data_IF_018577095882
#
_entry.id   IF_018577095882
#
_cell.length_a   1.000
_cell.length_b   1.000
_cell.length_c   1.000
_cell.angle_alpha   90.00
_cell.angle_beta   90.00
_cell.angle_gamma   90.00
#
_symmetry.space_group_name_H-M   'P 1'
#
loop_
_entity.id
_entity.type
_entity.pdbx_description
1 polymer ?
#
# COMPACT_ATOMS: atom_id res chain seq x y z
N UNK A 1 -2.37 -2.46 3.99
CA UNK A 1 -3.13 -1.00 4.97
C UNK A 1 -2.20 0.00 3.90
N UNK A 2 -3.16 0.84 3.50
CA UNK A 2 -3.04 2.17 3.70
C UNK A 2 -3.53 3.04 4.19
N UNK A 3 -1.85 3.68 4.58
CA UNK A 3 -2.41 4.79 5.73
C UNK A 3 -3.50 5.99 5.43
N UNK A 4 -4.72 6.28 5.81
CA UNK A 4 -5.61 7.21 5.80
C UNK A 4 -5.06 8.51 5.57
N UNK A 5 -4.53 8.62 6.44
CA UNK A 5 -3.16 9.95 6.65
C UNK A 5 -2.79 10.45 5.44
N UNK A 6 -1.98 9.44 4.58
CA UNK A 6 -1.30 10.29 3.43
C UNK A 6 -2.14 10.28 2.57
N UNK A 7 -3.28 10.13 2.38
CA UNK A 7 -4.68 10.91 1.53
C UNK A 7 -4.89 11.56 1.96
N UNK A 8 -5.11 12.15 3.15
CA UNK A 8 -5.44 13.93 4.02
C UNK A 8 -4.39 14.65 3.76
N UNK A 9 -3.13 14.18 4.04
CA UNK A 9 -2.61 15.21 3.55
C UNK A 9 -2.43 15.79 2.60
N UNK A 10 -2.25 14.97 1.13
CA UNK A 10 -2.75 15.13 -0.07
C UNK A 10 -3.91 16.33 -0.61
N UNK A 11 -5.11 15.84 0.47
CA UNK A 11 -6.14 17.01 -0.21
C UNK A 11 -5.77 18.55 0.95
N UNK A 12 -5.08 18.51 1.86
CA UNK A 12 -4.70 20.05 2.65
C UNK A 12 -3.79 20.71 1.61
N UNK A 13 -2.51 19.86 1.25
CA UNK A 13 -2.11 20.58 0.33
C UNK A 13 -2.55 21.23 -0.75
N UNK A 14 -3.51 20.10 -1.54
CA UNK A 14 -4.22 21.19 -2.46
C UNK A 14 -5.17 21.75 -2.42
N UNK A 15 -5.26 22.21 -1.28
CA UNK A 15 -6.43 23.03 -0.28
C UNK A 15 -5.44 24.38 -0.22
N UNK A 16 -4.59 24.33 -0.01
CA UNK A 16 -3.32 25.75 0.09
C UNK A 16 -3.19 25.88 1.80
N UNK A 17 -4.17 25.22 2.39
CA UNK A 17 -4.38 25.55 3.77
C UNK A 17 -3.46 25.73 4.37
N UNK A 18 -2.07 24.81 4.48
CA UNK A 18 -0.83 24.73 5.13
C UNK A 18 0.20 24.20 4.02
N UNK A 19 1.50 24.92 3.85
CA UNK A 19 2.48 23.94 3.68
C UNK A 19 2.62 22.59 3.88
N UNK A 20 3.77 22.06 3.03
CA UNK A 20 3.51 20.92 2.73
C UNK A 20 5.19 20.00 3.73
N UNK A 21 5.81 21.40 3.92
CA UNK A 21 6.83 21.22 5.00
C UNK A 21 6.16 21.41 5.94
N UNK A 22 5.60 22.09 6.60
CA UNK A 22 4.56 22.32 7.85
C UNK A 22 3.97 20.62 8.34
N UNK A 23 3.33 20.52 7.19
CA UNK A 23 2.66 19.25 7.68
C UNK A 23 3.03 18.19 7.87
N UNK A 24 4.17 18.09 7.29
CA UNK A 24 5.56 16.83 7.13
C UNK A 24 6.60 17.00 8.22
N UNK A 25 6.37 18.03 9.15
CA UNK A 25 7.23 18.07 10.23
C UNK A 25 6.25 18.07 11.68
N UNK A 26 4.68 18.75 10.93
CA UNK A 26 3.81 18.16 12.30
C UNK A 26 3.77 16.76 12.23
N UNK A 27 3.99 16.17 11.48
CA UNK A 27 3.27 14.88 11.85
C UNK A 27 4.48 13.55 11.74
N UNK A 28 6.02 14.41 12.05
CA UNK A 28 7.14 13.83 12.32
C UNK A 28 7.39 12.78 10.53
N UNK A 29 6.63 12.90 9.67
CA UNK A 29 7.05 12.14 8.53
C UNK A 29 8.09 12.77 7.54
N UNK A 30 9.50 11.89 7.48
CA UNK A 30 10.27 12.21 6.22
C UNK A 30 10.18 13.14 5.33
N UNK A 31 10.51 13.95 4.42
CA UNK A 31 10.50 14.83 3.15
C UNK A 31 10.01 13.29 1.77
N UNK A 32 11.53 12.39 2.03
CA UNK A 32 11.95 11.24 1.36
C UNK A 32 11.00 10.03 1.55
N UNK A 33 10.18 9.76 2.59
CA UNK A 33 9.26 8.97 3.08
C UNK A 33 7.88 9.24 2.36
N UNK A 34 7.58 10.60 2.07
CA UNK A 34 6.43 11.14 1.53
C UNK A 34 6.06 10.82 -0.06
N UNK A 35 8.06 11.54 -1.08
CA UNK A 35 7.70 11.42 -1.44
C UNK A 35 7.88 9.74 -2.54
N UNK A 36 8.38 8.83 -1.46
CA UNK A 36 8.39 7.36 -1.98
C UNK A 36 6.95 7.23 -1.86
N UNK A 37 6.25 7.13 -0.91
CA UNK A 37 5.07 6.63 -1.21
C UNK A 37 4.03 7.52 -2.18
N UNK A 38 4.52 9.14 -2.57
CA UNK A 38 3.74 9.36 -3.55
C UNK A 38 4.02 8.75 -5.17
N UNK A 39 5.04 8.14 -5.07
CA UNK A 39 5.99 7.91 -6.71
C UNK A 39 5.22 6.44 -6.56
N UNK A 40 5.33 5.32 -5.16
CA UNK A 40 4.64 4.23 -5.18
C UNK A 40 3.00 4.21 -5.71
N UNK A 41 2.48 5.03 -5.06
CA UNK A 41 1.19 5.21 -5.28
C UNK A 41 0.76 5.37 -7.02
N UNK A 42 1.47 6.04 -7.25
CA UNK A 42 0.99 6.89 -9.02
C UNK A 42 1.82 5.52 -9.83
N UNK A 43 2.30 4.42 -9.45
CA UNK A 43 2.75 3.57 -10.37
C UNK A 43 1.71 2.53 -10.32
N UNK A 44 1.58 2.10 -11.49
CA UNK A 44 0.59 0.40 -11.87
C UNK A 44 1.26 -0.55 -10.39
N UNK A 45 0.23 -1.71 -10.02
CA UNK A 45 1.15 -2.48 -9.24
C UNK A 45 1.01 -3.68 -9.90
N UNK A 46 2.64 -3.75 -10.66
CA UNK A 46 2.73 -4.90 -11.18
C UNK A 46 2.29 -6.50 -10.94
N UNK A 47 1.96 -6.75 -9.66
CA UNK A 47 1.92 -7.94 -8.89
C UNK A 47 0.10 -7.92 -8.79
N UNK A 48 -0.20 -7.41 -9.14
CA UNK A 48 -1.96 -6.65 -8.53
C UNK A 48 -2.51 -8.05 -8.76
N UNK A 49 -2.43 -8.70 -9.63
CA UNK A 49 -3.09 -10.37 -10.01
C UNK A 49 -2.59 -11.11 -9.19
N UNK A 50 -1.42 -10.69 -8.67
CA UNK A 50 -0.95 -12.19 -8.10
C UNK A 50 -1.28 -12.13 -6.61
N UNK A 51 -1.35 -10.43 -6.22
CA UNK A 51 -2.02 -10.35 -4.84
C UNK A 51 -3.40 -10.68 -4.51
N UNK A 52 -4.22 -10.80 -5.72
CA UNK A 52 -5.48 -11.08 -5.17
C UNK A 52 -5.40 -12.75 -5.58
N UNK A 53 -4.81 -13.36 -6.48
CA UNK A 53 -4.88 -14.86 -6.25
C UNK A 53 -4.34 -15.43 -4.70
N UNK A 54 -3.10 -14.84 -4.27
CA UNK A 54 -2.51 -15.02 -2.87
C UNK A 54 -3.46 -15.00 -1.84
N UNK A 55 -4.44 -13.95 -2.03
CA UNK A 55 -5.82 -13.36 -0.99
C UNK A 55 -6.81 -14.49 -1.44
N UNK A 56 -7.64 -15.06 -2.40
CA UNK A 56 -8.32 -15.69 -2.56
C UNK A 56 -7.82 -17.09 -2.19
N UNK A 57 -6.37 -17.86 -2.39
CA UNK A 57 -5.87 -18.91 -1.87
C UNK A 57 -6.36 -18.78 -0.09
N UNK A 58 -5.75 -17.56 0.61
CA UNK A 58 -5.77 -17.26 1.66
C UNK A 58 -7.30 -17.58 2.70
N UNK A 59 -7.85 -17.06 1.74
CA UNK A 59 -9.31 -17.11 1.99
C UNK A 59 -10.25 -17.99 2.21
N UNK A 60 -10.15 -18.91 0.64
CA UNK A 60 -10.31 -19.93 0.52
C UNK A 60 -10.16 -21.43 1.20
N UNK A 61 -9.00 -21.12 2.05
CA UNK A 61 -8.13 -22.14 3.13
C UNK A 61 -8.28 -21.78 4.30
N UNK A 62 -9.57 -20.84 5.15
CA UNK A 62 -9.76 -20.14 6.26
C UNK A 62 -8.73 -19.46 6.90
N UNK A 63 -8.32 -18.86 6.13
CA UNK A 63 -6.98 -17.97 6.19
C UNK A 63 -5.88 -18.48 7.09
N UNK A 64 -5.83 -20.11 6.71
CA UNK A 64 -4.87 -20.72 8.06
C UNK A 64 -3.81 -21.19 7.25
N UNK A 65 -3.23 -20.64 5.32
CA UNK A 65 -2.42 -21.04 4.59
C UNK A 65 -1.56 -20.05 5.17
N UNK A 66 0.06 -20.43 5.74
CA UNK A 66 1.26 -19.29 5.80
C UNK A 66 1.75 -19.33 4.57
N UNK A 67 2.76 -18.64 4.52
CA UNK A 67 3.25 -18.65 2.86
C UNK A 67 3.63 -19.60 2.07
N UNK A 68 4.08 -20.36 2.98
CA UNK A 68 4.86 -22.10 1.96
C UNK A 68 3.61 -22.55 1.40
N UNK A 69 2.44 -22.49 2.33
CA UNK A 69 1.38 -23.45 1.58
C UNK A 69 0.66 -22.67 0.50
N UNK A 70 0.81 -21.40 0.53
CA UNK A 70 0.17 -20.15 -0.34
C UNK A 70 0.93 -20.66 -1.82
N UNK A 71 2.43 -20.39 -1.48
CA UNK A 71 2.97 -20.61 -2.46
C UNK A 71 3.12 -22.03 -3.59
N UNK A 72 3.06 -23.32 -2.72
CA UNK A 72 2.78 -24.11 -3.20
C UNK A 72 1.24 -24.58 -3.91
N UNK A 73 0.31 -23.53 -3.59
CA UNK A 73 -1.05 -23.69 -4.20
C UNK A 73 -1.24 -22.70 -5.55
N UNK A 74 -0.16 -21.45 -5.22
CA UNK A 74 0.08 -20.63 -6.32
C UNK A 74 0.72 -21.39 -7.75
N UNK A 75 2.19 -22.43 -7.33
CA UNK A 75 2.45 -23.02 -8.43
C UNK A 75 1.62 -24.39 -9.03
N UNK A 76 0.88 -24.93 -8.28
CA UNK A 76 0.09 -25.82 -8.80
C UNK A 76 -0.93 -25.17 -9.68
N UNK A 77 -1.51 -23.63 -10.22
CA UNK A 77 -2.23 -23.22 -11.12
C UNK A 77 -1.69 -22.82 -12.03
N UNK A 78 -0.48 -22.57 -11.87
CA UNK A 78 0.67 -22.21 -13.08
C UNK A 78 0.87 -23.69 -14.06
#
# INVERSE_FOLDING_TARGET
MTNKLGAALRNQEKKNKYSLPELLSALNCPRSSYYYQQTRVKKQDNYFHVKEKIKDIFEANHCCYGYRRIHAALKKED
#
